data_IF_398444817995
#
_entry.id   IF_398444817995
#
_cell.length_a   1.000
_cell.length_b   1.000
_cell.length_c   1.000
_cell.angle_alpha   90.00
_cell.angle_beta   90.00
_cell.angle_gamma   90.00
#
_symmetry.space_group_name_H-M   'P 1'
#
loop_
_entity.id
_entity.type
_entity.pdbx_description
1 polymer ?
#
# COMPACT_ATOMS: atom_id res chain seq x y z
N UNK A 1 -34.97 13.04 15.12
CA UNK A 1 -33.83 13.79 15.40
C UNK A 1 -32.83 12.80 16.18
N UNK A 2 -33.11 12.17 16.84
CA UNK A 2 -32.67 10.32 17.58
C UNK A 2 -32.27 9.57 16.66
N UNK A 3 -33.00 9.58 14.91
CA UNK A 3 -33.11 8.28 14.03
C UNK A 3 -32.01 8.75 12.97
N UNK A 4 -31.50 10.03 12.82
CA UNK A 4 -30.42 10.36 12.13
C UNK A 4 -28.91 10.49 13.17
N UNK A 5 -29.00 10.46 14.11
CA UNK A 5 -27.71 10.48 15.30
C UNK A 5 -26.76 9.22 15.25
N UNK A 6 -28.35 7.75 15.26
CA UNK A 6 -27.72 6.78 15.27
C UNK A 6 -27.25 6.32 13.44
N UNK A 7 -27.96 6.32 12.76
CA UNK A 7 -27.48 6.11 11.43
C UNK A 7 -25.85 7.02 11.05
N UNK A 8 -26.07 8.26 11.81
CA UNK A 8 -24.50 8.63 12.08
C UNK A 8 -23.34 7.98 12.52
N UNK A 9 -23.54 7.24 13.69
CA UNK A 9 -22.96 6.55 14.61
C UNK A 9 -22.32 5.24 14.15
N UNK A 10 -23.91 4.29 13.19
CA UNK A 10 -23.26 3.62 12.50
C UNK A 10 -22.21 3.52 11.62
N UNK A 11 -22.49 4.51 10.52
CA UNK A 11 -21.69 4.97 9.68
C UNK A 11 -20.54 5.08 10.03
N UNK A 12 -20.14 6.06 11.06
CA UNK A 12 -19.09 6.28 11.81
C UNK A 12 -18.15 4.76 11.86
N UNK A 13 -19.13 3.85 12.38
CA UNK A 13 -18.20 2.44 13.11
C UNK A 13 -17.90 1.40 11.92
N UNK A 14 -18.50 1.60 10.72
CA UNK A 14 -18.49 1.28 9.61
C UNK A 14 -16.78 1.65 9.09
N UNK A 15 -17.19 3.35 9.00
CA UNK A 15 -16.02 3.75 8.10
C UNK A 15 -14.86 4.08 8.56
N UNK A 16 -14.49 3.78 10.56
CA UNK A 16 -13.20 3.80 10.82
C UNK A 16 -12.70 2.36 10.48
N UNK A 17 -11.10 2.61 10.04
CA UNK A 17 -10.62 1.74 8.95
C UNK A 17 -9.74 1.37 10.59
N UNK A 18 -10.03 0.01 11.37
CA UNK A 18 -8.89 -0.21 12.62
C UNK A 18 -7.82 -0.04 11.88
N UNK A 19 -7.29 1.61 12.76
CA UNK A 19 -6.27 1.84 12.70
C UNK A 19 -5.24 0.77 13.69
N UNK A 20 -4.73 -0.29 12.27
CA UNK A 20 -3.78 -1.23 12.58
C UNK A 20 -2.42 -0.29 13.63
N UNK A 21 -2.43 -0.74 14.43
CA UNK A 21 -1.65 -0.86 15.55
C UNK A 21 -0.64 -0.56 15.13
N UNK A 22 0.27 0.68 14.79
CA UNK A 22 1.97 0.96 14.17
C UNK A 22 2.97 0.00 15.27
N UNK A 23 3.05 -0.93 15.40
CA UNK A 23 4.18 -1.14 15.71
C UNK A 23 4.81 -0.83 15.30
N UNK A 24 6.01 0.23 16.11
CA UNK A 24 6.82 0.77 16.02
C UNK A 24 7.93 -0.71 15.98
N UNK A 25 8.48 -1.26 15.12
CA UNK A 25 9.41 -1.67 15.34
C UNK A 25 11.02 -1.42 14.44
N UNK A 26 11.02 -0.61 14.85
CA UNK A 26 12.62 0.20 14.79
C UNK A 26 13.51 -1.11 14.99
N UNK A 27 13.77 -1.20 13.61
CA UNK A 27 15.15 -2.64 13.80
C UNK A 27 15.96 -2.60 12.18
N UNK A 28 16.58 -1.82 12.58
CA UNK A 28 18.01 -1.89 11.40
C UNK A 28 18.16 -3.27 11.72
N UNK A 29 18.70 -3.65 9.97
CA UNK A 29 19.21 -5.08 10.12
C UNK A 29 20.48 -4.78 9.76
N UNK A 30 21.73 -4.92 11.10
CA UNK A 30 23.39 -5.01 10.44
C UNK A 30 23.65 -6.20 9.69
N UNK A 31 24.86 -5.66 9.61
CA UNK A 31 25.26 -6.69 8.14
C UNK A 31 25.53 -8.48 9.26
N UNK A 32 24.73 -9.49 9.15
CA UNK A 32 24.70 -10.64 9.39
C UNK A 32 24.93 -12.22 8.08
N UNK A 33 26.20 -11.73 8.30
CA UNK A 33 27.04 -13.19 7.08
C UNK A 33 25.86 -14.24 8.07
N UNK A 34 25.39 -15.03 7.35
CA UNK A 34 25.74 -16.56 6.75
C UNK A 34 24.98 -17.75 7.74
N UNK A 35 23.57 -17.61 8.22
CA UNK A 35 23.14 -18.66 8.86
C UNK A 35 21.50 -18.89 8.58
N UNK A 36 20.54 -18.32 7.27
CA UNK A 36 19.65 -18.34 6.96
C UNK A 36 19.18 -19.69 6.41
N UNK A 37 20.01 -20.52 5.98
CA UNK A 37 19.78 -21.92 5.56
C UNK A 37 18.89 -22.89 6.48
N UNK A 38 18.97 -22.76 7.94
CA UNK A 38 18.31 -23.53 9.02
C UNK A 38 17.15 -22.80 9.90
N UNK A 39 16.36 -21.55 9.11
CA UNK A 39 15.15 -21.27 9.40
C UNK A 39 14.36 -22.30 9.61
N UNK A 40 13.74 -22.85 10.82
CA UNK A 40 12.45 -23.88 10.03
C UNK A 40 11.17 -22.62 9.67
N UNK A 41 10.53 -22.98 8.51
CA UNK A 41 9.64 -22.22 8.37
C UNK A 41 8.80 -21.67 9.63
N UNK A 42 8.15 -20.40 9.70
CA UNK A 42 7.75 -20.50 10.96
C UNK A 42 5.91 -21.06 10.52
N UNK A 43 5.09 -22.18 10.90
CA UNK A 43 4.46 -22.80 10.68
C UNK A 43 3.29 -21.83 10.94
N UNK A 44 2.66 -21.94 9.60
CA UNK A 44 1.50 -20.79 9.35
C UNK A 44 0.30 -20.93 10.22
N UNK A 45 0.63 -20.52 11.92
CA UNK A 45 -0.67 -20.74 12.91
C UNK A 45 -1.51 -19.85 12.32
N UNK A 46 -2.71 -19.46 11.32
CA UNK A 46 -4.08 -19.56 11.10
C UNK A 46 -4.35 -18.46 11.31
N UNK A 47 -3.99 -17.44 10.51
CA UNK A 47 -4.28 -15.71 9.90
C UNK A 47 -5.52 -15.89 9.50
N UNK A 48 -5.78 -16.99 8.76
CA UNK A 48 -6.95 -17.26 7.97
C UNK A 48 -8.43 -16.59 8.78
N UNK A 49 -8.26 -17.61 10.26
CA UNK A 49 -9.73 -17.29 11.52
C UNK A 49 -10.12 -15.70 11.51
N UNK A 50 -9.15 -14.51 11.06
CA UNK A 50 -9.75 -13.27 10.69
C UNK A 50 -10.72 -12.66 10.30
N UNK A 51 -10.52 -13.62 9.20
CA UNK A 51 -10.94 -13.46 7.69
C UNK A 51 -12.33 -13.35 8.24
N UNK A 52 -12.48 -14.76 7.86
CA UNK A 52 -14.11 -15.62 8.76
C UNK A 52 -14.81 -14.97 9.92
N UNK A 53 -14.17 -14.68 10.74
CA UNK A 53 -14.04 -14.44 11.90
C UNK A 53 -15.20 -12.83 11.63
N UNK A 54 -14.30 -11.59 10.69
CA UNK A 54 -14.62 -10.23 10.38
C UNK A 54 -16.26 -10.59 9.59
N UNK A 55 -15.81 -11.00 8.25
CA UNK A 55 -17.11 -11.95 7.88
C UNK A 55 -18.44 -12.07 8.61
N UNK A 56 -18.00 -13.23 9.57
CA UNK A 56 -19.20 -13.55 10.65
C UNK A 56 -19.71 -12.06 10.75
N UNK A 57 -19.22 -11.23 11.59
CA UNK A 57 -19.64 -10.36 12.57
C UNK A 57 -20.11 -9.18 11.26
N UNK A 58 -19.65 -9.34 10.64
CA UNK A 58 -20.25 -7.92 9.61
C UNK A 58 -21.62 -8.67 9.00
N UNK A 59 -22.28 -10.09 8.72
CA UNK A 59 -22.86 -10.89 8.35
C UNK A 59 -24.05 -10.57 9.72
N UNK A 60 -23.64 -10.79 10.74
CA UNK A 60 -24.13 -10.73 11.83
C UNK A 60 -24.43 -9.49 12.08
N UNK A 61 -24.05 -8.18 12.10
CA UNK A 61 -24.67 -6.85 12.10
C UNK A 61 -25.25 -6.60 10.98
N UNK A 62 -25.03 -6.99 9.57
CA UNK A 62 -26.33 -6.35 8.98
C UNK A 62 -27.27 -7.41 8.90
N UNK A 63 -27.32 -8.80 9.54
CA UNK A 63 -28.53 -9.35 9.81
C UNK A 63 -29.51 -8.54 10.92
N UNK A 64 -27.99 -7.88 11.90
CA UNK A 64 -29.14 -7.25 13.27
C UNK A 64 -29.71 -6.06 12.82
N UNK A 65 -29.13 -5.08 11.85
CA UNK A 65 -29.99 -3.69 11.04
C UNK A 65 -31.22 -4.43 11.02
N UNK A 66 -30.97 -5.39 9.71
CA UNK A 66 -32.18 -6.08 9.11
C UNK A 66 -33.59 -6.67 10.02
N UNK A 67 -33.03 -7.17 11.36
CA UNK A 67 -33.99 -7.63 12.42
C UNK A 67 -34.57 -6.46 12.60
N UNK A 68 -33.98 -4.79 13.25
CA UNK A 68 -34.60 -3.45 13.78
C UNK A 68 -35.71 -2.85 13.23
N UNK A 69 -35.25 -2.61 11.84
CA UNK A 69 -36.35 -2.44 10.58
C UNK A 69 -37.83 -3.07 10.47
N UNK A 70 -37.95 -4.36 10.68
CA UNK A 70 -39.07 -5.03 10.70
C UNK A 70 -39.84 -5.37 9.34
N UNK A 71 -39.17 -4.73 8.12
CA UNK A 71 -39.15 -4.66 6.94
C UNK A 71 -38.71 -5.82 5.98
N UNK A 72 -39.87 -6.59 5.01
CA UNK A 72 -39.40 -7.28 4.26
C UNK A 72 -38.46 -6.82 3.24
N UNK A 73 -37.93 -5.60 2.92
CA UNK A 73 -37.08 -4.34 2.65
C UNK A 73 -35.60 -5.03 2.28
N UNK A 74 -34.88 -5.20 3.77
CA UNK A 74 -34.11 -5.49 4.59
C UNK A 74 -33.01 -6.36 3.90
N UNK A 75 -33.81 -7.97 3.07
CA UNK A 75 -32.96 -9.12 2.35
C UNK A 75 -32.05 -8.56 1.36
N UNK A 76 -32.65 -7.39 0.58
CA UNK A 76 -31.83 -7.15 -0.67
C UNK A 76 -30.81 -6.50 -0.69
N UNK A 77 -30.53 -5.61 0.57
CA UNK A 77 -29.28 -4.76 0.32
C UNK A 77 -28.72 -5.91 1.54
N UNK A 78 -29.21 -6.51 2.27
CA UNK A 78 -28.12 -7.32 2.98
C UNK A 78 -27.55 -8.90 2.04
N UNK A 79 -28.08 -9.17 1.07
CA UNK A 79 -27.61 -10.60 -0.09
C UNK A 79 -26.62 -9.56 -1.03
N UNK A 80 -27.07 -8.25 -0.94
CA UNK A 80 -26.21 -7.34 -1.89
C UNK A 80 -24.49 -6.58 -1.39
N UNK A 81 -24.89 -6.74 -0.08
CA UNK A 81 -24.19 -6.55 1.04
C UNK A 81 -22.76 -7.49 1.21
N UNK A 82 -23.96 -8.75 1.31
CA UNK A 82 -22.62 -10.31 1.20
C UNK A 82 -22.06 -10.54 -0.30
N UNK A 83 -22.55 -9.80 -1.02
CA UNK A 83 -22.66 -10.41 -2.72
C UNK A 83 -21.23 -9.54 -2.93
N UNK A 84 -21.56 -8.53 -2.80
CA UNK A 84 -20.40 -6.76 -2.79
C UNK A 84 -19.14 -6.88 -1.79
N UNK A 85 -19.04 -7.63 -0.64
CA UNK A 85 -18.39 -7.62 0.04
C UNK A 85 -17.03 -9.06 -0.40
N UNK A 86 -17.85 -10.21 -0.67
CA UNK A 86 -17.31 -11.38 -1.32
C UNK A 86 -16.73 -10.72 -2.43
N UNK A 87 -17.00 -10.25 -3.18
CA UNK A 87 -16.73 -10.36 -4.74
C UNK A 87 -15.67 -8.83 -4.95
N UNK A 88 -15.80 -7.94 -3.66
CA UNK A 88 -14.69 -6.82 -3.32
C UNK A 88 -13.81 -7.61 -2.50
N UNK A 89 -13.74 -8.45 -1.85
CA UNK A 89 -12.98 -9.57 -1.01
C UNK A 89 -11.98 -10.51 -2.19
N UNK A 90 -12.28 -10.81 -2.79
CA UNK A 90 -11.85 -11.69 -4.16
C UNK A 90 -11.59 -10.91 -5.13
N UNK A 91 -11.59 -9.65 -5.48
CA UNK A 91 -10.40 -8.69 -6.04
C UNK A 91 -9.71 -7.66 -5.28
N UNK A 92 -9.40 -8.22 -3.54
CA UNK A 92 -8.55 -7.56 -2.97
C UNK A 92 -7.44 -8.51 -3.15
N UNK A 93 -6.64 -8.22 -4.29
CA UNK A 93 -5.27 -8.82 -3.90
C UNK A 93 -4.83 -9.32 -2.77
N UNK A 94 -4.08 -10.47 -2.30
CA UNK A 94 -3.84 -10.78 -0.69
C UNK A 94 -2.86 -9.74 -0.13
N UNK A 95 -3.48 -9.24 0.81
CA UNK A 95 -2.63 -8.60 1.68
C UNK A 95 -0.92 -8.70 1.57
N UNK A 96 -0.68 -9.78 1.76
CA UNK A 96 1.08 -10.75 1.56
C UNK A 96 1.32 -10.08 0.29
N UNK A 97 0.87 -10.22 -0.86
CA UNK A 97 1.48 -10.11 -2.17
C UNK A 97 1.24 -8.39 -2.56
N UNK A 98 0.67 -7.73 -2.05
CA UNK A 98 0.99 -6.17 -1.77
C UNK A 98 1.88 -5.45 -0.78
N UNK A 99 1.89 -6.23 0.40
CA UNK A 99 3.03 -5.77 1.30
C UNK A 99 4.33 -6.14 0.69
N UNK A 100 4.75 -7.44 -0.22
CA UNK A 100 5.90 -8.02 -0.39
C UNK A 100 6.47 -7.09 -1.89
N UNK A 101 5.33 -6.65 -2.59
CA UNK A 101 5.67 -5.59 -3.81
C UNK A 101 5.61 -4.42 -3.54
N UNK A 102 5.26 -3.78 -2.03
CA UNK A 102 5.71 -2.42 -1.60
C UNK A 102 7.01 -2.45 -1.02
N UNK A 103 7.06 -3.56 -0.37
CA UNK A 103 8.77 -4.14 0.32
C UNK A 103 9.92 -3.98 -0.68
N UNK A 104 9.33 -4.68 -1.82
CA UNK A 104 10.33 -4.38 -2.93
C UNK A 104 10.75 -3.40 -4.07
N UNK A 105 9.19 -2.10 -3.90
CA UNK A 105 9.18 -1.02 -4.38
C UNK A 105 10.24 -0.28 -3.24
N UNK A 106 9.90 -0.08 -1.69
CA UNK A 106 10.86 0.21 -1.15
C UNK A 106 12.29 0.23 -0.73
N UNK A 107 12.68 -0.89 -1.62
CA UNK A 107 14.20 -1.30 -1.62
C UNK A 107 15.04 -0.76 -3.40
N UNK A 108 14.20 -0.37 -3.87
CA UNK A 108 14.38 -0.64 -5.43
C UNK A 108 15.50 1.08 -5.38
N UNK A 109 15.47 1.94 -4.96
CA UNK A 109 16.15 2.93 -5.52
C UNK A 109 17.44 2.81 -4.55
N UNK A 110 17.56 1.88 -3.41
CA UNK A 110 18.84 1.40 -3.04
C UNK A 110 19.73 0.36 -3.73
N UNK A 111 18.86 -0.61 -4.32
CA UNK A 111 18.94 -1.16 -5.65
C UNK A 111 19.53 -1.02 -6.47
N UNK A 112 19.03 0.21 -7.04
CA UNK A 112 19.53 1.05 -8.60
C UNK A 112 21.15 1.27 -8.11
N UNK A 113 21.23 1.67 -7.03
CA UNK A 113 22.19 2.87 -6.55
C UNK A 113 23.31 1.60 -6.29
N UNK A 114 22.90 0.77 -5.76
CA UNK A 114 24.10 0.00 -5.17
C UNK A 114 24.52 -1.23 -6.67
N UNK A 115 23.85 -1.09 -7.39
CA UNK A 115 24.26 -1.90 -9.20
C UNK A 115 25.03 -0.75 -9.80
N UNK A 116 24.44 0.19 -9.91
CA UNK A 116 25.52 1.32 -10.40
C UNK A 116 26.69 1.74 -9.62
N UNK A 117 27.07 1.71 -8.36
CA UNK A 117 27.96 1.85 -7.72
C UNK A 117 28.86 0.29 -8.17
N UNK A 118 28.23 -0.98 -8.24
CA UNK A 118 28.90 -2.00 -8.67
C UNK A 118 29.44 -2.56 -9.68
N UNK A 119 28.67 -1.53 -11.03
CA UNK A 119 29.04 -1.20 -12.09
C UNK A 119 29.49 -0.65 -12.28
N UNK A 120 30.16 0.77 -11.89
CA UNK A 120 31.16 1.61 -11.91
C UNK A 120 32.83 1.24 -11.39
N UNK A 121 32.38 0.03 -10.57
CA UNK A 121 33.39 -0.79 -10.16
C UNK A 121 34.23 -1.76 -11.19
N UNK A 122 33.33 -1.67 -12.30
CA UNK A 122 33.80 -2.54 -13.27
C UNK A 122 33.37 -3.98 -13.00
N UNK A 123 32.59 -4.40 -12.37
CA UNK A 123 31.52 -5.53 -11.79
C UNK A 123 30.94 -5.83 -13.37
N UNK A 124 30.86 -7.17 -14.13
CA UNK A 124 29.78 -7.76 -14.73
C UNK A 124 28.71 -7.64 -14.12
N UNK A 125 27.47 -7.59 -15.49
CA UNK A 125 26.30 -7.25 -14.86
C UNK A 125 25.44 -8.25 -14.00
N UNK A 126 25.40 -9.62 -14.36
CA UNK A 126 25.16 -10.87 -13.82
C UNK A 126 25.70 -10.82 -12.23
N UNK A 127 27.36 -10.73 -12.02
CA UNK A 127 27.97 -10.08 -10.85
C UNK A 127 27.72 -9.12 -10.26
N UNK A 128 27.27 -8.20 -10.30
CA UNK A 128 26.44 -7.09 -10.09
C UNK A 128 24.93 -7.22 -9.47
N UNK A 129 24.29 -7.76 -10.06
CA UNK A 129 23.06 -8.14 -10.20
C UNK A 129 23.12 -9.16 -8.73
N UNK A 130 24.34 -10.13 -8.96
CA UNK A 130 23.92 -11.52 -7.54
C UNK A 130 24.44 -10.43 -6.40
N UNK A 131 25.69 -9.61 -6.37
CA UNK A 131 26.30 -9.01 -5.21
C UNK A 131 25.01 -7.98 -4.72
N UNK A 132 24.40 -7.41 -5.46
CA UNK A 132 23.14 -6.13 -5.44
C UNK A 132 22.11 -7.22 -4.44
N UNK A 133 21.74 -8.17 -4.94
CA UNK A 133 20.95 -9.44 -4.19
C UNK A 133 21.25 -10.21 -2.87
N UNK A 134 22.05 -10.61 -3.04
CA UNK A 134 22.83 -10.59 -1.77
C UNK A 134 23.24 -9.84 -0.10
N UNK A 135 22.90 -8.44 -1.22
CA UNK A 135 23.23 -7.18 0.06
C UNK A 135 21.71 -6.95 0.22
N UNK A 136 20.50 -7.11 -0.60
CA UNK A 136 19.02 -6.63 -0.26
C UNK A 136 18.79 -8.11 0.12
N UNK A 137 18.28 -8.62 1.46
CA UNK A 137 17.32 -9.05 2.17
C UNK A 137 16.18 -9.02 1.23
N UNK A 138 15.18 -10.14 1.10
CA UNK A 138 13.58 -9.63 0.86
C UNK A 138 13.24 -9.53 -0.59
N UNK A 139 12.33 -9.36 -1.53
CA UNK A 139 11.09 -9.68 -1.95
C UNK A 139 12.44 -9.17 -3.55
N UNK A 140 12.77 -8.07 -3.15
CA UNK A 140 13.58 -7.65 -4.49
C UNK A 140 14.62 -8.22 -4.46
N UNK A 141 15.49 -8.50 -3.62
CA UNK A 141 17.10 -9.39 -3.45
C UNK A 141 16.43 -10.87 -3.98
N UNK A 142 15.37 -11.63 -4.04
CA UNK A 142 15.13 -12.49 -4.58
C UNK A 142 14.52 -12.30 -5.48
N UNK A 143 14.39 -11.37 -6.59
CA UNK A 143 14.27 -11.16 -7.84
C UNK A 143 15.43 -10.72 -8.41
N UNK A 144 15.89 -9.88 -7.78
CA UNK A 144 17.51 -9.54 -8.73
C UNK A 144 18.01 -11.08 -8.65
N UNK A 145 18.40 -11.98 -7.77
CA UNK A 145 18.94 -13.64 -7.57
C UNK A 145 19.03 -14.07 -9.25
N UNK A 146 17.29 -14.28 -8.97
CA UNK A 146 16.74 -14.91 -10.53
C UNK A 146 17.00 -14.05 -11.56
N UNK A 147 17.09 -12.63 -11.68
CA UNK A 147 17.70 -11.84 -13.12
C UNK A 147 19.01 -12.57 -13.50
N UNK A 148 19.54 -12.38 -12.30
CA UNK A 148 21.50 -12.46 -12.28
C UNK A 148 21.52 -14.15 -12.77
N UNK A 149 21.05 -14.80 -12.30
CA UNK A 149 21.16 -16.33 -12.61
C UNK A 149 20.92 -16.39 -14.07
N UNK A 150 19.81 -15.84 -14.66
CA UNK A 150 19.35 -15.55 -15.94
C UNK A 150 20.65 -15.18 -16.63
N UNK A 151 20.65 -14.12 -16.41
CA UNK A 151 22.07 -13.15 -16.98
C UNK A 151 23.40 -14.14 -17.32
N UNK A 152 23.25 -15.17 -16.36
CA UNK A 152 24.40 -16.02 -15.92
C UNK A 152 24.66 -16.88 -17.29
N UNK A 153 23.21 -17.47 -17.14
CA UNK A 153 22.76 -18.49 -17.84
C UNK A 153 22.45 -18.26 -19.68
N UNK A 154 23.18 -16.40 -19.82
CA UNK A 154 22.80 -16.18 -21.30
C UNK A 154 21.34 -15.71 -21.69
N UNK A 155 20.71 -15.66 -20.63
CA UNK A 155 19.51 -15.41 -20.74
C UNK A 155 19.36 -13.76 -21.64
N UNK A 156 18.74 -13.55 -22.88
CA UNK A 156 18.02 -12.56 -23.28
C UNK A 156 17.89 -11.03 -21.89
N UNK A 157 18.70 -9.84 -22.17
CA UNK A 157 18.06 -9.15 -21.31
C UNK A 157 16.66 -8.68 -20.88
N UNK A 158 15.90 -8.77 -21.63
CA UNK A 158 14.59 -8.58 -22.07
C UNK A 158 13.70 -9.64 -20.93
N UNK A 159 14.21 -10.83 -20.92
CA UNK A 159 14.02 -12.23 -20.30
C UNK A 159 14.10 -11.67 -18.88
N UNK A 160 15.59 -11.91 -18.57
CA UNK A 160 16.38 -11.58 -17.59
C UNK A 160 15.85 -10.54 -16.40
N UNK A 161 15.79 -9.38 -17.12
CA UNK A 161 15.30 -8.20 -16.13
C UNK A 161 13.47 -8.29 -16.27
N UNK A 162 13.04 -9.12 -16.70
CA UNK A 162 11.53 -9.03 -16.62
C UNK A 162 10.86 -9.73 -15.39
N UNK A 163 12.11 -10.53 -14.51
CA UNK A 163 11.96 -11.10 -13.36
C UNK A 163 11.30 -9.74 -12.44
N UNK A 164 11.45 -8.61 -12.55
CA UNK A 164 11.03 -7.37 -12.02
C UNK A 164 9.79 -6.68 -11.97
N UNK A 165 9.40 -7.86 -13.09
CA UNK A 165 7.72 -7.39 -13.37
C UNK A 165 7.10 -7.01 -12.49
N UNK A 166 6.09 -6.51 -12.06
CA UNK A 166 5.10 -6.11 -11.25
C UNK A 166 5.82 -5.38 -9.86
N UNK A 167 6.93 -5.05 -9.65
CA UNK A 167 7.42 -3.94 -9.04
C UNK A 167 7.13 -2.63 -9.20
N UNK A 168 6.23 -2.03 -8.29
CA UNK A 168 6.15 -0.45 -8.84
C UNK A 168 7.46 0.31 -8.84
N UNK A 169 7.60 0.95 -9.94
CA UNK A 169 8.76 1.34 -10.63
C UNK A 169 10.01 1.40 -10.57
N UNK A 170 10.18 -0.29 -11.07
CA UNK A 170 11.05 -0.81 -11.66
C UNK A 170 10.86 -1.05 -13.40
N UNK A 171 10.21 -0.58 -14.16
CA UNK A 171 9.75 -0.37 -15.21
C UNK A 171 11.03 0.24 -16.03
N UNK A 172 11.18 1.51 -15.38
CA UNK A 172 12.46 2.52 -15.72
C UNK A 172 13.51 1.84 -15.92
N UNK A 173 13.70 0.97 -14.40
CA UNK A 173 14.94 0.67 -14.21
C UNK A 173 15.27 -0.80 -15.42
N UNK A 174 13.79 -1.78 -16.00
CA UNK A 174 14.01 -2.63 -16.90
C UNK A 174 14.17 -2.23 -17.90
N UNK A 175 13.77 -0.92 -18.93
CA UNK A 175 13.68 -0.31 -19.91
C UNK A 175 15.31 0.33 -20.10
N UNK A 176 15.49 0.70 -18.95
CA UNK A 176 17.20 1.23 -19.18
C UNK A 176 18.13 -0.12 -18.94
N UNK A 177 17.85 -1.07 -18.22
CA UNK A 177 18.96 -2.13 -18.77
C UNK A 177 18.82 -2.98 -19.75
N UNK A 178 17.37 -2.99 -20.40
CA UNK A 178 17.60 -3.33 -22.40
C UNK A 178 18.05 -2.87 -22.86
N UNK A 179 17.75 -1.51 -22.41
CA UNK A 179 18.68 -0.62 -23.57
C UNK A 179 19.68 -0.19 -23.92
N UNK A 180 20.50 -0.54 -22.28
CA UNK A 180 21.85 -0.33 -22.14
C UNK A 180 22.48 -1.61 -21.72
N UNK A 181 22.11 -2.85 -22.55
CA UNK A 181 22.47 -4.13 -21.93
C UNK A 181 23.75 -4.29 -22.48
N UNK A 182 24.20 -3.91 -24.04
CA UNK A 182 25.38 -3.98 -24.87
C UNK A 182 26.45 -3.29 -23.65
N UNK A 183 26.57 -2.39 -22.77
CA UNK A 183 27.50 -1.97 -22.10
C UNK A 183 27.01 -1.50 -20.43
N UNK A 184 27.70 -1.91 -19.64
CA UNK A 184 27.71 -1.70 -18.02
C UNK A 184 27.94 -0.52 -17.98
N UNK A 185 29.29 0.22 -18.68
CA UNK A 185 29.25 1.61 -18.22
C UNK A 185 28.01 2.42 -18.57
N UNK A 186 27.13 1.95 -19.82
CA UNK A 186 25.69 3.17 -19.93
C UNK A 186 24.92 2.81 -19.15
N UNK A 187 24.82 1.74 -18.35
CA UNK A 187 24.05 0.85 -17.63
C UNK A 187 24.22 1.45 -15.83
N UNK A 188 25.51 1.68 -15.79
CA UNK A 188 25.55 2.65 -14.82
C UNK A 188 25.31 3.79 -14.38
N UNK A 189 25.20 4.27 -15.21
CA UNK A 189 25.28 6.04 -15.61
C UNK A 189 23.35 6.10 -15.85
N UNK A 190 22.86 5.15 -16.35
CA UNK A 190 21.49 5.16 -16.45
C UNK A 190 21.05 5.21 -15.13
N UNK A 191 21.34 4.00 -14.32
CA UNK A 191 20.92 3.68 -12.71
C UNK A 191 21.24 4.49 -11.78
N UNK A 192 22.47 4.99 -11.78
CA UNK A 192 22.45 6.26 -11.22
C UNK A 192 21.65 7.06 -10.87
N UNK A 193 21.33 8.06 -12.20
CA UNK A 193 20.02 8.92 -12.46
C UNK A 193 19.02 8.71 -12.03
N UNK A 194 18.57 7.05 -12.42
CA UNK A 194 16.90 6.56 -12.10
C UNK A 194 17.51 6.69 -10.39
N UNK A 195 18.12 6.18 -9.55
CA UNK A 195 18.12 6.50 -8.20
C UNK A 195 17.83 7.37 -7.67
N UNK A 196 18.72 8.58 -7.75
CA UNK A 196 18.01 9.95 -7.79
C UNK A 196 16.61 10.25 -8.19
N UNK A 197 16.12 10.15 -9.72
CA UNK A 197 14.57 10.05 -9.91
C UNK A 197 13.89 9.08 -8.91
N UNK A 198 13.96 8.12 -8.28
CA UNK A 198 13.20 7.47 -7.50
C UNK A 198 13.60 8.15 -6.00
N UNK A 199 14.57 8.58 -5.87
CA UNK A 199 14.51 9.39 -4.32
C UNK A 199 13.73 10.44 -4.47
N UNK A 200 13.61 11.33 -5.12
CA UNK A 200 12.94 12.50 -5.76
C UNK A 200 11.40 12.50 -5.92
N UNK A 201 11.07 11.41 -6.62
CA UNK A 201 9.50 10.64 -6.53
C UNK A 201 8.75 10.57 -5.06
N UNK A 202 9.91 9.66 -4.28
CA UNK A 202 9.87 9.81 -2.95
C UNK A 202 9.51 10.92 -1.93
N UNK A 203 10.13 12.12 -2.25
CA UNK A 203 10.30 13.36 -1.22
C UNK A 203 8.98 13.65 -1.61
N UNK A 204 8.63 13.66 -3.01
CA UNK A 204 7.13 14.61 -3.56
C UNK A 204 5.91 13.67 -2.87
N UNK A 205 6.21 12.25 -2.93
CA UNK A 205 4.48 11.32 -2.59
C UNK A 205 4.57 11.54 -0.77
N UNK A 206 6.09 12.08 0.20
CA UNK A 206 5.72 11.98 1.30
C UNK A 206 5.39 13.59 1.28
N UNK A 207 5.23 14.41 0.80
CA UNK A 207 5.14 15.79 1.07
C UNK A 207 3.55 16.04 0.69
N UNK A 208 3.21 15.27 -0.37
CA UNK A 208 1.76 15.06 -1.04
C UNK A 208 1.01 14.48 0.50
N UNK A 209 1.34 13.82 0.42
CA UNK A 209 1.03 12.67 1.83
C UNK A 209 0.57 13.48 3.21
N UNK A 210 1.62 14.29 3.22
CA UNK A 210 1.28 15.58 4.60
C UNK A 210 0.65 16.52 4.51
N UNK A 211 0.59 16.80 2.98
CA UNK A 211 -0.44 17.85 2.68
C UNK A 211 -2.05 17.58 2.89
N UNK A 212 -2.30 16.05 2.16
CA UNK A 212 -3.52 15.38 1.91
C UNK A 212 -3.79 14.92 3.51
N UNK A 213 -2.81 15.00 4.76
CA UNK A 213 -3.44 14.61 6.07
C UNK A 213 -3.99 15.80 6.41
N UNK A 214 -3.41 16.92 6.00
CA UNK A 214 -3.92 18.42 6.91
C UNK A 214 -5.03 18.82 6.48
N UNK A 215 -5.41 18.32 5.26
CA UNK A 215 -6.83 18.42 4.66
C UNK A 215 -8.07 17.51 5.33
N UNK A 216 -7.36 16.57 5.74
CA UNK A 216 -7.97 15.21 6.06
C UNK A 216 -8.63 15.53 7.67
N UNK A 217 -7.77 16.36 8.19
CA UNK A 217 -8.09 16.70 9.94
C UNK A 217 -8.50 17.78 9.52
N UNK A 218 -8.95 18.98 8.65
CA UNK A 218 -9.21 20.08 8.64
C UNK A 218 -10.96 19.63 8.36
N UNK A 219 -10.97 18.82 7.28
CA UNK A 219 -12.51 18.51 6.74
C UNK A 219 -13.91 17.81 7.98
N UNK A 220 -13.20 17.26 9.06
CA UNK A 220 -13.81 16.91 9.83
C UNK A 220 -14.35 17.94 11.07
N UNK A 221 -13.25 19.07 11.02
CA UNK A 221 -13.60 20.10 11.60
C UNK A 221 -14.40 20.94 11.10
N UNK A 222 -14.57 20.98 9.83
CA UNK A 222 -15.09 21.78 9.21
C UNK A 222 -16.75 21.33 9.42
N UNK A 223 -17.03 20.02 9.09
CA UNK A 223 -17.74 19.33 8.84
C UNK A 223 -19.30 19.46 10.12
N UNK A 224 -18.07 19.69 10.95
CA UNK A 224 -18.95 19.55 12.42
C UNK A 224 -18.86 21.08 12.86
N UNK A 225 -18.21 21.61 12.65
CA UNK A 225 -18.72 23.13 13.10
C UNK A 225 -20.05 23.76 11.89
N UNK A 226 -19.76 23.36 11.10
CA UNK A 226 -20.92 23.94 10.12
C UNK A 226 -22.29 23.98 10.43
N UNK A 227 -22.67 22.66 10.59
CA UNK A 227 -24.13 22.39 11.58
C UNK A 227 -24.41 23.04 12.57
N UNK A 228 -23.18 23.39 13.57
CA UNK A 228 -23.49 24.15 14.92
C UNK A 228 -23.58 25.73 15.07
N UNK A 229 -22.61 25.80 13.87
CA UNK A 229 -22.74 27.62 13.16
C UNK A 229 -24.13 27.83 12.84
N UNK A 230 -25.08 27.11 11.70
CA UNK A 230 -25.99 27.45 11.04
C UNK A 230 -27.72 27.29 12.60
N UNK A 231 -27.33 26.23 12.95
CA UNK A 231 -28.43 26.12 14.26
C UNK A 231 -28.20 26.98 15.54
N UNK A 232 -27.10 27.64 16.00
CA UNK A 232 -26.41 28.96 16.98
C UNK A 232 -26.62 29.83 16.63
N UNK A 233 -25.69 30.01 15.47
CA UNK A 233 -25.84 31.24 14.69
C UNK A 233 -26.65 31.84 13.72
N UNK A 234 -26.47 30.81 12.48
CA UNK A 234 -27.78 31.66 11.19
C UNK A 234 -29.38 31.68 11.49
N UNK A 235 -29.84 30.07 12.01
CA UNK A 235 -31.55 30.25 12.31
C UNK A 235 -32.01 31.30 13.14
N UNK A 236 -31.88 31.76 14.56
CA UNK A 236 -31.98 32.67 14.76
C UNK A 236 -31.53 34.44 14.37
N UNK A 237 -31.11 34.86 13.57
CA UNK A 237 -30.91 35.97 12.89
C UNK A 237 -32.25 36.04 11.93
N UNK A 238 -32.19 34.74 10.92
CA UNK A 238 -33.13 34.53 9.99
C UNK A 238 -34.52 34.81 10.38
N UNK A 239 -35.12 34.47 11.69
CA UNK A 239 -36.13 34.51 12.15
C UNK A 239 -36.49 35.12 13.17
N UNK A 240 -35.76 36.22 13.40
CA UNK A 240 -35.50 37.83 14.24
C UNK A 240 -35.91 38.48 12.61
N UNK A 241 -35.55 38.73 11.16
CA UNK A 241 -35.35 39.30 10.47
C UNK A 241 -36.88 39.24 9.49
N UNK A 242 -36.86 37.77 9.47
CA UNK A 242 -38.47 37.22 8.81
C UNK A 242 -39.48 37.59 9.65
N UNK A 243 -39.54 37.86 10.96
CA UNK A 243 -40.45 38.07 11.53
C UNK A 243 -40.72 39.69 11.76
N UNK A 244 -39.70 40.19 11.30
CA UNK A 244 -39.99 41.79 11.68
C UNK A 244 -40.42 42.14 10.07
N UNK A 245 -40.42 41.54 8.95
CA UNK A 245 -40.93 42.19 7.88
C UNK A 245 -42.12 41.59 7.19
N UNK A 246 -42.81 40.31 7.91
CA UNK A 246 -44.24 39.98 7.33
C UNK A 246 -44.76 40.37 8.80
#
# INVERSE_FOLDING_TARGET
MTALLLVAAAFALVVTPVAGRRGLTLLRPGPRRRLSFLRPVPEQTSVAGSRRLRMLLAVLAGLAVTGYLGTWWGVLPGVAAGVGAERFLRRREPARVRQERRAAAADLPLGADLLAAALRAGAPVDGAAAAVADALDGPLGTRLQRTARSLALGAAPAEAWGHLDGVPGADRLVAAAVRTSASGGALAKALGGLADDLRADRTVAVEAAAQRAGVLIVLPLGLCFLPAFLLAGLVPVLIAVLGDVL
#
